data_IF_906539868874
#
_entry.id   IF_906539868874
#
_cell.length_a   1.000
_cell.length_b   1.000
_cell.length_c   1.000
_cell.angle_alpha   90.00
_cell.angle_beta   90.00
_cell.angle_gamma   90.00
#
_symmetry.space_group_name_H-M   'P 1'
#
loop_
_entity.id
_entity.type
_entity.pdbx_description
1 polymer ?
#
# COMPACT_ATOMS: atom_id res chain seq x y z
N UNK A 1 13.44 -8.43 -9.49
CA UNK A 1 12.79 -7.50 -9.60
C UNK A 1 11.67 -7.16 -8.51
N UNK A 2 11.12 -5.68 -7.95
CA UNK A 2 10.07 -5.39 -7.10
C UNK A 2 9.16 -5.44 -7.47
N UNK A 3 7.81 -5.61 -7.07
CA UNK A 3 6.49 -4.87 -6.93
C UNK A 3 6.18 -4.29 -5.83
N UNK A 4 4.90 -3.06 -6.29
CA UNK A 4 4.53 -2.92 -4.65
C UNK A 4 3.14 -3.06 -4.79
N UNK A 5 2.29 -3.17 -3.76
CA UNK A 5 1.04 -3.15 -3.46
C UNK A 5 -0.01 -2.10 -2.75
N UNK A 6 -0.90 -1.39 -2.92
CA UNK A 6 -1.31 -0.34 -2.45
C UNK A 6 -2.65 -0.83 -2.42
N UNK A 7 -3.28 -0.70 -1.08
CA UNK A 7 -4.37 -1.13 -0.53
C UNK A 7 -5.17 0.23 -0.48
N UNK A 8 -5.94 0.90 -1.34
CA UNK A 8 -6.53 1.53 -1.83
C UNK A 8 -8.02 1.85 -1.48
N UNK A 9 -8.57 0.37 -1.06
CA UNK A 9 -9.98 -0.04 -0.60
C UNK A 9 -11.09 0.79 -1.29
N UNK A 10 -12.25 0.96 -0.41
CA UNK A 10 -13.48 1.39 -1.56
C UNK A 10 -14.14 2.27 -1.06
N UNK A 11 -15.56 3.08 -2.19
CA UNK A 11 -16.19 3.80 -1.31
C UNK A 11 -16.89 4.02 0.05
N UNK A 12 -16.88 3.02 0.36
CA UNK A 12 -17.09 2.71 1.78
C UNK A 12 -16.32 3.06 2.71
N UNK A 13 -15.19 2.94 2.27
CA UNK A 13 -14.00 3.38 3.21
C UNK A 13 -13.74 5.11 2.80
N UNK A 14 -14.08 6.00 3.56
CA UNK A 14 -14.09 7.52 3.59
C UNK A 14 -15.45 8.06 3.91
N UNK A 15 -16.12 7.27 4.75
CA UNK A 15 -17.84 7.79 4.92
C UNK A 15 -17.44 9.04 6.14
N UNK A 16 -16.64 8.75 6.73
CA UNK A 16 -16.17 10.03 7.75
C UNK A 16 -15.52 11.78 6.77
N UNK A 17 -15.09 11.63 5.81
CA UNK A 17 -15.02 12.34 4.81
C UNK A 17 -16.03 12.90 3.49
N UNK A 18 -17.46 12.52 4.27
CA UNK A 18 -18.60 12.66 3.42
C UNK A 18 -19.00 14.27 4.21
N UNK A 19 -19.30 15.17 2.84
CA UNK A 19 -19.86 14.47 1.43
C UNK A 19 -18.68 14.69 0.57
N UNK A 20 -17.36 14.96 0.75
CA UNK A 20 -16.07 15.21 -0.55
C UNK A 20 -16.00 13.98 -0.99
N UNK A 21 -15.96 12.69 0.29
CA UNK A 21 -16.09 11.33 -0.99
C UNK A 21 -16.99 11.13 -1.43
N UNK A 22 -18.45 12.13 -1.94
CA UNK A 22 -19.02 11.17 -2.43
C UNK A 22 -18.50 11.36 -4.20
N UNK A 23 -17.63 12.53 -4.45
CA UNK A 23 -17.03 12.88 -5.89
C UNK A 23 -15.60 12.52 -5.87
N UNK A 24 -14.87 12.21 -5.23
CA UNK A 24 -13.55 12.12 -5.00
C UNK A 24 -13.32 10.99 -4.27
N UNK A 25 -12.25 9.97 -4.64
CA UNK A 25 -12.27 8.94 -4.16
C UNK A 25 -10.89 9.23 -2.95
N UNK A 26 -11.07 9.09 -2.25
CA UNK A 26 -10.51 9.35 -0.63
C UNK A 26 -8.65 8.91 -1.21
N UNK A 27 -7.99 8.08 -2.21
CA UNK A 27 -6.95 8.04 -2.36
C UNK A 27 -6.41 9.48 -3.07
N UNK A 28 -7.39 9.95 -3.55
CA UNK A 28 -6.93 11.56 -4.55
C UNK A 28 -7.01 12.30 -3.53
N UNK A 29 -7.46 12.63 -2.67
CA UNK A 29 -7.81 13.57 -1.54
C UNK A 29 -6.29 14.35 -1.64
N UNK A 30 -6.16 15.41 -1.88
CA UNK A 30 -4.73 16.37 -1.42
C UNK A 30 -4.08 16.48 -0.18
N UNK A 31 -2.74 15.76 0.02
CA UNK A 31 -2.26 15.98 1.35
C UNK A 31 -0.81 17.01 0.66
N UNK A 32 -0.79 17.92 1.45
CA UNK A 32 0.27 18.88 1.42
C UNK A 32 0.79 19.17 -0.48
N UNK A 33 -0.48 19.44 -0.91
CA UNK A 33 -0.80 19.73 -2.32
C UNK A 33 -0.66 18.79 -3.56
N UNK A 34 -0.44 17.46 -3.39
CA UNK A 34 -0.20 16.35 -4.13
C UNK A 34 -1.56 14.96 -3.91
N UNK A 35 -1.98 14.32 -4.49
CA UNK A 35 -2.82 13.31 -4.12
C UNK A 35 -2.43 12.70 -3.01
N UNK A 36 -3.07 11.95 -2.07
CA UNK A 36 -1.99 10.90 -0.79
C UNK A 36 -1.67 9.56 -1.17
N UNK A 37 -2.57 9.34 -2.77
CA UNK A 37 -1.88 8.22 -2.73
C UNK A 37 -0.19 8.12 -3.94
N UNK A 38 -0.16 9.21 -4.33
CA UNK A 38 1.47 10.13 -4.90
C UNK A 38 2.42 9.76 -4.22
N UNK A 39 2.44 10.36 -2.93
CA UNK A 39 3.56 9.64 -1.67
C UNK A 39 3.92 8.50 -1.45
N UNK A 40 2.86 7.41 -1.93
CA UNK A 40 3.14 6.64 -1.47
C UNK A 40 3.61 5.27 -2.76
N UNK A 41 3.14 6.30 -3.55
CA UNK A 41 3.96 6.29 -5.29
C UNK A 41 5.27 6.07 -5.01
N UNK A 42 5.69 7.53 -4.77
CA UNK A 42 6.73 8.27 -4.69
C UNK A 42 7.83 7.35 -3.97
N UNK A 43 7.29 7.00 -2.93
CA UNK A 43 8.21 6.84 -1.87
C UNK A 43 8.04 4.97 -2.40
N UNK A 44 7.77 4.48 -3.29
CA UNK A 44 7.88 3.38 -4.11
C UNK A 44 9.15 3.27 -4.81
N UNK A 45 9.31 4.14 -5.75
CA UNK A 45 9.59 4.63 -6.91
C UNK A 45 11.11 4.89 -6.38
N UNK A 46 11.68 5.20 -4.91
CA UNK A 46 12.56 5.46 -4.71
C UNK A 46 13.19 4.09 -4.19
N UNK A 47 12.54 3.13 -4.29
CA UNK A 47 13.62 1.75 -4.24
C UNK A 47 13.84 1.41 -5.48
N UNK A 48 15.14 0.48 -5.31
CA UNK A 48 15.76 -0.02 -6.38
C UNK A 48 15.08 -1.37 -6.72
N UNK A 49 15.13 -1.07 -8.10
CA UNK A 49 14.26 -2.38 -9.01
C UNK A 49 12.94 -2.44 -9.25
N UNK A 50 12.08 -1.58 -8.69
CA UNK A 50 10.62 -1.33 -8.71
C UNK A 50 10.24 -1.34 -9.97
N UNK A 51 9.55 -2.45 -10.54
CA UNK A 51 8.88 -2.55 -11.74
C UNK A 51 7.41 -2.11 -11.82
N UNK A 52 6.49 -2.45 -10.79
CA UNK A 52 5.24 -2.84 -10.80
C UNK A 52 4.81 -2.19 -9.58
N UNK A 53 3.99 -1.11 -9.67
CA UNK A 53 2.74 -1.00 -8.92
C UNK A 53 1.55 -1.01 -9.06
N UNK A 54 0.54 -1.87 -8.05
CA UNK A 54 -0.81 -2.16 -8.31
C UNK A 54 -1.37 -1.84 -6.91
N UNK A 55 -2.70 -1.21 -7.30
CA UNK A 55 -3.27 -0.39 -6.62
C UNK A 55 -4.69 -1.38 -6.55
N UNK A 56 -4.77 -2.02 -5.58
CA UNK A 56 -5.94 -2.49 -5.47
C UNK A 56 -7.08 -2.37 -4.12
N UNK A 57 -8.07 -2.29 -4.86
CA UNK A 57 -9.15 -1.34 -4.32
C UNK A 57 -11.25 -1.34 -4.99
N UNK A 58 -12.27 -1.43 -4.79
CA UNK A 58 -13.37 -1.09 -5.25
C UNK A 58 -13.65 -0.13 -5.75
N UNK A 59 -13.15 0.94 -6.02
CA UNK A 59 -13.21 1.87 -7.03
C UNK A 59 -14.16 1.90 -8.34
N UNK A 60 -15.24 2.13 -8.89
CA UNK A 60 -15.27 2.25 -9.83
C UNK A 60 -14.76 3.35 -11.03
N UNK A 61 -13.89 2.63 -11.68
CA UNK A 61 -13.10 3.46 -12.84
C UNK A 61 -13.43 5.16 -13.21
N UNK A 62 -13.29 6.24 -12.97
CA UNK A 62 -13.68 6.99 -13.50
C UNK A 62 -12.47 8.19 -13.88
N UNK A 63 -12.72 9.54 -14.52
CA UNK A 63 -11.74 9.73 -14.96
C UNK A 63 -10.83 10.88 -14.16
N UNK A 64 -11.07 11.05 -12.72
CA UNK A 64 -10.05 11.69 -12.06
C UNK A 64 -9.00 10.65 -11.40
N UNK A 65 -8.98 9.15 -11.74
CA UNK A 65 -8.43 7.70 -11.19
C UNK A 65 -7.93 7.43 -12.99
N UNK A 66 -8.34 7.54 -13.45
CA UNK A 66 -7.85 7.26 -14.59
C UNK A 66 -6.67 8.40 -15.14
N UNK A 67 -7.19 9.71 -15.17
CA UNK A 67 -6.27 10.61 -15.46
C UNK A 67 -5.31 10.69 -14.23
N UNK A 68 -4.91 10.62 -13.10
CA UNK A 68 -3.71 10.27 -12.28
C UNK A 68 -2.91 9.06 -12.80
N UNK A 69 -3.88 8.09 -12.76
CA UNK A 69 -2.78 7.20 -13.17
C UNK A 69 -2.04 7.27 -14.64
N UNK A 70 -2.30 8.01 -15.64
CA UNK A 70 -1.74 8.55 -16.93
C UNK A 70 -0.60 9.10 -16.29
N UNK A 71 -0.83 10.03 -15.99
CA UNK A 71 -0.45 11.58 -15.05
C UNK A 71 1.06 10.57 -14.57
N UNK A 72 0.81 9.68 -13.57
CA UNK A 72 1.85 9.07 -12.40
C UNK A 72 2.52 8.03 -12.98
N UNK A 73 2.01 7.57 -14.15
CA UNK A 73 2.78 6.67 -14.80
C UNK A 73 3.90 7.74 -15.74
N UNK A 74 3.69 8.50 -16.42
CA UNK A 74 4.75 9.17 -17.39
C UNK A 74 5.74 10.00 -15.99
N UNK A 75 4.87 10.83 -15.39
CA UNK A 75 5.48 11.39 -13.87
C UNK A 75 7.25 10.48 -13.40
N UNK A 76 6.75 9.20 -12.97
CA UNK A 76 7.27 8.14 -12.15
C UNK A 76 7.95 7.32 -13.36
N UNK A 77 7.93 6.95 -14.62
CA UNK A 77 8.29 6.09 -15.27
C UNK A 77 8.12 4.81 -15.02
N UNK A 78 7.27 4.40 -14.18
CA UNK A 78 6.84 2.88 -13.34
C UNK A 78 5.66 2.39 -13.99
N UNK A 79 5.64 0.94 -14.03
CA UNK A 79 4.01 0.38 -14.43
C UNK A 79 3.11 0.57 -13.06
N UNK A 80 2.07 1.19 -13.02
CA UNK A 80 0.70 1.23 -12.28
C UNK A 80 -0.13 1.03 -12.72
N UNK A 81 -0.59 -0.30 -12.61
CA UNK A 81 -1.81 -0.70 -12.65
C UNK A 81 -2.97 -0.62 -11.28
N UNK A 82 -4.24 -0.35 -11.95
CA UNK A 82 -5.46 -0.41 -10.67
C UNK A 82 -5.72 -2.05 -10.71
N UNK A 83 -6.26 -2.42 -9.75
CA UNK A 83 -6.96 -3.74 -9.75
C UNK A 83 -8.01 -3.70 -9.09
N UNK A 84 -9.15 -3.56 -10.10
CA UNK A 84 -10.32 -3.24 -9.52
C UNK A 84 -11.01 -4.76 -8.93
N UNK A 85 -11.36 -4.51 -7.34
CA UNK A 85 -11.84 -5.58 -6.78
C UNK A 85 -13.53 -5.77 -7.38
N UNK A 86 -14.19 -7.33 -7.44
CA UNK A 86 -15.39 -7.31 -7.98
C UNK A 86 -16.69 -7.59 -6.61
N UNK A 87 -16.05 -6.78 -5.14
CA UNK A 87 -16.71 -6.21 -4.41
C UNK A 87 -15.99 -6.03 -3.47
N UNK A 88 -16.08 -5.68 -2.16
CA UNK A 88 -15.31 -4.64 -1.33
C UNK A 88 -14.62 -6.47 -0.39
N UNK A 89 -13.82 -7.09 -0.86
CA UNK A 89 -13.29 -8.24 -0.14
C UNK A 89 -12.54 -7.89 1.11
N UNK A 90 -12.70 -6.90 1.12
CA UNK A 90 -11.46 -6.45 2.81
C UNK A 90 -10.79 -6.75 2.70
N UNK A 91 -9.25 -6.33 3.52
CA UNK A 91 -8.16 -6.08 3.67
C UNK A 91 -6.84 -6.85 2.85
N UNK A 92 -7.31 -7.85 3.14
CA UNK A 92 -6.62 -10.11 2.66
C UNK A 92 -6.95 -9.88 1.27
N UNK A 93 -8.72 -9.87 1.35
CA UNK A 93 -9.65 -10.39 0.12
C UNK A 93 -9.03 -9.85 -1.21
N UNK A 94 -8.81 -9.03 -1.48
CA UNK A 94 -7.58 -7.96 -2.78
C UNK A 94 -6.57 -8.97 -3.18
N UNK A 95 -5.44 -8.72 -1.97
CA UNK A 95 -4.43 -9.51 -2.41
C UNK A 95 -4.09 -11.12 -2.41
N UNK A 96 -5.12 -11.96 -2.11
CA UNK A 96 -5.44 -13.55 -2.48
C UNK A 96 -5.78 -13.90 -3.55
N UNK A 97 -7.19 -12.38 -4.12
CA UNK A 97 -7.72 -12.27 -5.48
C UNK A 97 -6.79 -12.54 -6.38
N UNK A 98 -5.94 -11.14 -6.46
CA UNK A 98 -4.65 -10.75 -7.61
C UNK A 98 -3.56 -11.17 -7.25
N UNK A 99 -2.74 -12.39 -6.24
CA UNK A 99 -2.05 -12.71 -6.39
C UNK A 99 -1.06 -13.88 -7.36
N UNK A 100 -1.93 -13.99 -7.99
CA UNK A 100 -0.89 -14.15 -9.36
C UNK A 100 -0.37 -13.38 -10.31
N UNK A 101 -1.21 -12.13 -10.44
CA UNK A 101 -0.75 -11.00 -11.06
C UNK A 101 0.58 -10.03 -10.18
N UNK A 102 -0.19 -9.85 -8.92
CA UNK A 102 1.56 -9.96 -8.26
C UNK A 102 2.68 -10.52 -7.92
N UNK A 103 2.36 -11.90 -7.86
CA UNK A 103 4.02 -12.52 -8.30
C UNK A 103 3.94 -13.03 -9.87
N UNK A 104 3.48 -12.38 -11.07
CA UNK A 104 3.49 -12.49 -11.97
C UNK A 104 5.44 -11.94 -12.69
N UNK A 105 6.00 -12.66 -13.25
CA UNK A 105 7.48 -12.56 -13.72
C UNK A 105 8.34 -12.46 -12.46
N UNK A 106 7.90 -13.39 -11.29
CA UNK A 106 8.56 -13.81 -10.30
C UNK A 106 9.57 -12.96 -9.44
N UNK A 107 8.25 -11.68 -9.00
CA UNK A 107 9.28 -10.82 -7.99
C UNK A 107 9.92 -11.56 -6.82
N UNK A 108 11.14 -10.96 -6.51
CA UNK A 108 12.11 -11.44 -5.42
C UNK A 108 11.16 -11.15 -4.32
N UNK A 109 10.80 -9.87 -3.74
CA UNK A 109 10.13 -9.41 -3.31
C UNK A 109 8.95 -8.60 -3.53
N UNK A 110 7.77 -8.12 -2.74
CA UNK A 110 6.75 -6.86 -2.94
C UNK A 110 6.19 -6.49 -1.50
N UNK A 111 6.17 -5.11 -1.73
CA UNK A 111 5.29 -4.77 -0.51
C UNK A 111 3.73 -4.12 -0.57
N UNK A 112 3.43 -4.18 0.51
CA UNK A 112 2.24 -4.16 0.66
C UNK A 112 2.32 -2.63 1.81
N UNK A 113 1.02 -1.65 1.04
CA UNK A 113 0.91 -0.71 1.69
C UNK A 113 -0.42 0.09 1.39
N UNK A 114 -0.84 0.51 2.88
CA UNK A 114 -2.36 0.70 3.09
C UNK A 114 -2.46 2.37 2.69
N UNK A 115 -3.10 2.65 1.41
CA UNK A 115 -2.86 4.41 0.74
C UNK A 115 -3.81 5.27 2.18
N UNK A 116 -4.05 5.11 3.04
CA UNK A 116 -4.38 5.72 4.86
C UNK A 116 -3.72 6.06 5.26
N UNK A 117 -2.33 5.13 5.20
CA UNK A 117 -1.01 5.78 6.13
C UNK A 117 -0.62 6.33 5.55
N UNK A 118 0.17 7.51 6.29
CA UNK A 118 0.68 8.53 6.36
C UNK A 118 2.35 8.59 6.89
N UNK A 119 3.50 8.38 6.18
CA UNK A 119 4.84 7.65 7.13
C UNK A 119 6.19 8.09 5.91
N UNK A 120 7.32 8.45 6.33
CA UNK A 120 8.33 8.33 5.34
C UNK A 120 8.55 6.93 4.93
N UNK A 121 8.42 5.85 5.61
CA UNK A 121 8.19 4.66 4.92
C UNK A 121 9.71 4.07 4.48
N UNK A 122 10.72 3.68 5.43
CA UNK A 122 11.61 3.35 5.28
C UNK A 122 12.30 1.74 4.14
N UNK A 123 11.03 2.05 3.41
CA UNK A 123 11.23 0.44 1.99
C UNK A 123 12.55 0.60 1.50
N UNK A 124 13.77 0.83 1.29
CA UNK A 124 15.05 0.33 1.50
C UNK A 124 15.28 0.04 2.44
N UNK A 125 15.48 0.30 4.21
CA UNK A 125 16.37 -0.25 4.74
C UNK A 125 15.40 -1.54 5.03
N UNK A 126 13.92 -1.63 4.62
CA UNK A 126 12.98 -2.54 5.18
C UNK A 126 13.43 -3.95 3.85
N UNK A 127 13.82 -3.77 3.22
CA UNK A 127 14.16 -5.07 1.70
C UNK A 127 15.39 -5.16 2.25
N UNK A 128 16.41 -4.26 2.73
CA UNK A 128 17.89 -4.49 3.01
C UNK A 128 17.75 -5.58 4.12
N UNK A 129 16.88 -5.04 5.51
CA UNK A 129 16.81 -5.98 6.30
C UNK A 129 16.25 -7.81 5.66
N UNK A 130 15.09 -7.65 5.05
CA UNK A 130 14.57 -8.33 4.79
C UNK A 130 15.34 -9.84 3.91
N UNK A 131 16.00 -9.26 2.92
CA UNK A 131 17.50 -9.54 2.07
C UNK A 131 18.49 -10.31 3.09
N UNK A 132 18.91 -9.86 4.61
CA UNK A 132 20.08 -10.05 5.51
C UNK A 132 19.43 -11.32 5.84
N UNK A 133 18.04 -11.33 6.52
CA UNK A 133 17.64 -12.55 7.08
C UNK A 133 17.57 -13.67 6.25
N UNK A 134 17.69 -13.51 5.21
CA UNK A 134 17.41 -14.57 3.98
C UNK A 134 16.43 -15.79 3.95
N UNK A 135 15.44 -15.81 4.58
CA UNK A 135 14.43 -16.81 4.65
C UNK A 135 13.28 -16.56 3.59
N UNK A 136 12.88 -16.84 3.03
CA UNK A 136 11.98 -17.02 1.69
C UNK A 136 10.04 -17.00 2.36
N UNK A 137 10.61 -17.25 3.86
CA UNK A 137 9.38 -17.71 4.05
C UNK A 137 8.79 -16.24 5.57
N UNK A 138 10.02 -15.45 5.58
CA UNK A 138 9.80 -14.39 6.52
C UNK A 138 8.59 -12.88 5.79
N UNK A 139 7.92 -12.43 6.87
CA UNK A 139 7.17 -11.17 6.00
C UNK A 139 8.07 -9.92 7.25
N UNK A 140 8.14 -8.77 6.50
CA UNK A 140 8.45 -7.75 7.43
C UNK A 140 7.29 -6.97 8.19
N UNK A 141 7.35 -6.45 9.52
CA UNK A 141 6.11 -5.93 9.37
C UNK A 141 6.64 -4.35 10.22
N UNK A 142 6.23 -2.87 9.36
CA UNK A 142 6.59 -1.50 10.13
C UNK A 142 5.66 -1.67 11.35
N UNK A 143 6.14 -2.02 12.21
CA UNK A 143 5.44 -1.17 13.73
C UNK A 143 5.94 0.16 14.12
N UNK A 144 5.28 0.80 14.99
CA UNK A 144 5.40 1.88 16.13
C UNK A 144 5.01 1.95 17.32
N UNK A 145 6.08 2.61 18.12
CA UNK A 145 5.09 2.36 20.07
C UNK A 145 3.71 3.29 19.74
N UNK A 146 2.63 2.36 20.50
CA UNK A 146 1.75 3.14 20.47
C UNK A 146 1.80 3.17 22.55
N UNK A 147 1.06 4.18 22.93
CA UNK A 147 0.87 4.26 24.74
C UNK A 147 -0.84 3.32 24.70
N UNK A 148 -1.40 3.26 26.21
CA UNK A 148 -2.26 2.31 26.53
C UNK A 148 -3.46 2.56 25.27
N UNK A 149 -3.55 4.06 25.85
CA UNK A 149 -4.92 4.58 25.01
C UNK A 149 -5.13 4.10 23.29
N UNK A 150 -3.80 5.03 22.77
CA UNK A 150 -3.92 4.48 21.19
C UNK A 150 -3.99 3.28 20.74
N UNK A 151 -3.38 1.87 21.71
CA UNK A 151 -3.25 0.63 21.27
C UNK A 151 -4.92 -0.13 21.37
N UNK A 152 -5.45 0.37 21.75
CA UNK A 152 -6.68 0.28 21.87
C UNK A 152 -7.72 0.47 20.24
N UNK A 153 -7.40 1.15 19.33
CA UNK A 153 -7.51 1.29 18.00
C UNK A 153 -6.60 0.79 16.76
N UNK A 154 -5.79 -0.31 17.38
CA UNK A 154 -4.95 -1.15 16.55
C UNK A 154 -4.60 -2.39 16.29
N UNK A 155 -3.86 -3.04 15.34
CA UNK A 155 -3.62 -4.25 15.85
C UNK A 155 -1.98 -4.20 17.13
N UNK A 156 -1.98 -4.95 17.54
CA UNK A 156 -1.11 -5.36 18.56
C UNK A 156 -0.01 -6.14 18.28
N UNK A 157 1.46 -5.81 18.04
CA UNK A 157 1.98 -6.76 18.14
C UNK A 157 2.69 -6.90 19.65
N UNK A 158 2.82 -7.71 19.94
CA UNK A 158 3.35 -8.34 21.36
C UNK A 158 4.60 -8.73 21.52
N UNK A 159 6.05 -8.66 21.81
CA UNK A 159 7.42 -9.24 21.54
C UNK A 159 7.41 -10.07 23.05
N UNK A 160 7.81 -11.23 22.64
CA UNK A 160 8.65 -11.67 24.22
C UNK A 160 9.80 -10.90 24.61
N UNK A 161 9.96 -10.16 26.10
CA UNK A 161 10.87 -8.83 25.95
C UNK A 161 12.73 -9.97 26.17
N UNK A 162 12.83 -11.40 26.63
CA UNK A 162 13.64 -12.32 26.59
C UNK A 162 14.42 -12.85 24.84
N UNK A 163 12.99 -13.18 24.43
CA UNK A 163 13.35 -14.30 23.14
C UNK A 163 13.06 -13.60 22.09
N UNK A 164 12.30 -12.24 21.67
CA UNK A 164 12.25 -11.30 21.02
C UNK A 164 11.05 -12.07 20.25
N UNK A 165 10.54 -13.20 19.96
CA UNK A 165 9.60 -13.93 19.64
C UNK A 165 8.37 -12.89 19.64
N UNK A 166 7.41 -12.99 18.29
CA UNK A 166 6.38 -12.47 18.21
C UNK A 166 5.36 -13.10 17.87
#
# INVERSE_FOLDING_TARGET
MLKAVILIGGPQKGTRFRPLSFEVPKPLFPVAGVPMIQHHIEACTKVPNMKEILLIGFYQPNEALNHFLVSAQQEFKVSIRYLQEYAALGTGGGIYHFRDQILSGNPAAFFVLNADVCSEFPLEEMLAFHRQRGSSDSFLMLGTTANRKQSLNYGCIVANADTHEV
#
